data_IF_738870064407
#
_entry.id   IF_738870064407
#
_cell.length_a   1.000
_cell.length_b   1.000
_cell.length_c   1.000
_cell.angle_alpha   90.00
_cell.angle_beta   90.00
_cell.angle_gamma   90.00
#
_symmetry.space_group_name_H-M   'P 1'
#
loop_
_entity.id
_entity.type
_entity.pdbx_description
1 polymer ?
#
# COMPACT_ATOMS: atom_id res chain seq x y z
N UNK A 1 -2.01 43.81 -18.97
CA UNK A 1 -2.66 43.24 -18.32
C UNK A 1 -3.22 41.51 -18.56
N UNK A 2 -3.06 41.30 -19.99
CA UNK A 2 -3.34 39.70 -20.43
C UNK A 2 -2.62 38.65 -19.78
N UNK A 3 -1.43 38.90 -19.14
CA UNK A 3 -0.30 37.83 -18.47
C UNK A 3 -1.20 37.82 -17.41
N UNK A 4 -1.59 38.34 -16.52
CA UNK A 4 -1.44 38.54 -15.19
C UNK A 4 -2.89 37.25 -15.14
N UNK A 5 -3.75 37.50 -15.92
CA UNK A 5 -5.17 36.20 -16.24
C UNK A 5 -4.63 35.02 -16.50
N UNK A 6 -3.41 34.44 -17.31
CA UNK A 6 -3.02 33.30 -17.46
C UNK A 6 -2.21 32.98 -15.92
N UNK A 7 -1.49 33.52 -15.09
CA UNK A 7 -0.51 33.10 -13.66
C UNK A 7 -1.62 32.64 -12.83
N UNK A 8 -3.20 32.99 -12.56
CA UNK A 8 -4.14 32.65 -11.88
C UNK A 8 -4.32 31.06 -12.23
N UNK A 9 -4.86 31.33 -13.46
CA UNK A 9 -5.37 29.73 -13.74
C UNK A 9 -4.27 28.70 -13.53
N UNK A 10 -3.07 29.27 -13.39
CA UNK A 10 -2.28 27.70 -13.80
C UNK A 10 -2.18 27.42 -12.09
N UNK A 11 -2.59 28.40 -11.39
CA UNK A 11 -2.43 28.35 -10.01
C UNK A 11 -3.22 27.46 -9.24
N UNK A 12 -4.53 27.58 -9.98
CA UNK A 12 -5.43 27.18 -9.62
C UNK A 12 -5.31 25.17 -10.09
N UNK A 13 -4.63 25.12 -10.89
CA UNK A 13 -4.72 23.46 -11.62
C UNK A 13 -3.35 22.91 -10.55
N UNK A 14 -2.35 23.67 -10.27
CA UNK A 14 -1.44 22.76 -9.30
C UNK A 14 -2.20 23.19 -8.18
N UNK A 15 -3.19 23.57 -7.33
CA UNK A 15 -3.65 23.03 -6.36
C UNK A 15 -4.98 22.27 -6.25
N UNK A 16 -5.60 21.57 -7.22
CA UNK A 16 -6.56 20.64 -7.66
C UNK A 16 -5.31 19.17 -8.19
N UNK A 17 -4.17 19.27 -8.14
CA UNK A 17 -3.62 17.88 -8.62
C UNK A 17 -2.69 17.51 -7.47
N UNK A 18 -2.90 18.63 -6.21
CA UNK A 18 -2.13 18.16 -5.25
C UNK A 18 -3.27 17.51 -3.83
N UNK A 19 -4.43 17.86 -3.99
CA UNK A 19 -6.31 17.66 -3.82
C UNK A 19 -6.23 15.59 -4.36
N UNK A 20 -5.91 15.65 -5.23
CA UNK A 20 -6.01 14.36 -5.80
C UNK A 20 -4.94 13.32 -5.35
N UNK A 21 -3.82 13.57 -5.06
CA UNK A 21 -3.11 12.67 -4.66
C UNK A 21 -3.17 12.14 -3.22
N UNK A 22 -3.78 13.08 -2.03
CA UNK A 22 -4.37 12.45 -0.74
C UNK A 22 -5.35 11.87 -0.87
N UNK A 23 -6.51 11.47 -1.60
CA UNK A 23 -7.36 10.94 -1.53
C UNK A 23 -7.16 9.13 -2.22
N UNK A 24 -5.62 8.78 -2.39
CA UNK A 24 -5.65 7.35 -2.79
C UNK A 24 -5.11 6.42 -2.06
N UNK A 25 -4.95 7.39 -0.68
CA UNK A 25 -4.31 6.23 0.75
C UNK A 25 -5.37 5.93 1.26
N UNK A 26 -6.26 4.91 0.92
CA UNK A 26 -6.84 4.04 1.60
C UNK A 26 -6.70 2.80 2.81
N UNK A 27 -5.88 1.95 1.93
CA UNK A 27 -5.55 0.97 2.63
C UNK A 27 -4.21 1.05 3.14
N UNK A 28 -3.05 1.87 3.08
CA UNK A 28 -1.72 1.87 3.92
C UNK A 28 -0.69 1.40 2.11
N UNK A 29 -1.31 1.85 1.32
CA UNK A 29 -0.26 2.00 0.19
C UNK A 29 0.67 2.32 0.07
N UNK A 30 1.03 3.62 0.96
CA UNK A 30 2.70 4.31 1.08
C UNK A 30 3.15 3.01 1.50
N UNK A 31 2.57 2.93 2.73
CA UNK A 31 3.30 1.93 3.81
C UNK A 31 3.92 0.88 2.90
N UNK A 32 3.17 -0.05 2.06
CA UNK A 32 3.20 -1.28 1.32
C UNK A 32 4.47 -0.89 0.91
N UNK A 33 4.48 0.12 -0.32
CA UNK A 33 5.33 0.47 -1.23
C UNK A 33 6.44 0.64 -0.81
N UNK A 34 6.91 1.38 0.71
CA UNK A 34 7.63 1.70 1.17
C UNK A 34 8.62 0.35 1.57
N UNK A 35 7.74 -0.81 2.18
CA UNK A 35 7.72 -2.01 2.46
C UNK A 35 8.44 -2.90 1.77
N UNK A 36 8.53 -2.83 0.51
CA UNK A 36 8.12 -3.36 -0.78
C UNK A 36 10.16 -3.38 -1.33
N UNK A 37 10.18 -1.67 -1.32
CA UNK A 37 11.53 -1.41 -1.68
C UNK A 37 12.24 -1.54 -0.79
N UNK A 38 12.11 -1.72 0.63
CA UNK A 38 13.31 -2.25 1.81
C UNK A 38 13.69 -3.85 1.62
N UNK A 39 12.42 -4.58 0.84
CA UNK A 39 12.66 -5.81 0.65
C UNK A 39 13.61 -6.21 -0.72
N UNK A 40 13.86 -4.97 -1.60
CA UNK A 40 14.20 -5.26 -2.92
C UNK A 40 13.74 -5.81 -3.72
N UNK A 41 11.99 -6.11 -3.20
CA UNK A 41 10.78 -5.90 -4.55
C UNK A 41 11.26 -5.05 -5.71
N UNK A 42 11.54 -5.85 -6.25
CA UNK A 42 11.45 -4.65 -8.12
C UNK A 42 10.19 -4.56 -8.48
N UNK A 43 9.80 -3.15 -8.37
CA UNK A 43 8.14 -2.75 -9.02
C UNK A 43 7.94 -3.58 -10.27
N UNK A 44 8.64 -3.91 -10.92
CA UNK A 44 8.65 -4.87 -12.79
C UNK A 44 8.28 -6.16 -12.10
N UNK A 45 8.32 -6.58 -11.04
CA UNK A 45 8.30 -8.10 -10.48
C UNK A 45 6.60 -8.41 -10.07
N UNK A 46 6.42 -6.93 -9.79
CA UNK A 46 5.16 -7.06 -9.02
C UNK A 46 3.54 -7.19 -10.18
N UNK A 47 3.08 -8.28 -9.86
CA UNK A 47 1.75 -8.61 -10.77
C UNK A 47 0.83 -7.78 -10.34
N UNK A 48 0.26 -7.80 -9.28
CA UNK A 48 -0.75 -7.42 -8.12
C UNK A 48 -0.85 -7.31 -7.30
N UNK A 49 -1.91 -6.23 -6.43
CA UNK A 49 -1.57 -6.00 -5.00
C UNK A 49 -3.01 -6.42 -4.82
N UNK A 50 -3.43 -6.71 -3.76
CA UNK A 50 -4.94 -6.88 -3.15
C UNK A 50 -4.70 -6.56 -1.76
N UNK A 51 -5.50 -5.43 -1.34
CA UNK A 51 -5.50 -4.92 0.05
C UNK A 51 -6.80 -5.69 0.32
N UNK A 52 -6.46 -6.29 1.91
CA UNK A 52 -7.84 -6.85 2.20
C UNK A 52 -7.50 -5.57 3.65
N UNK A 53 -9.05 -5.61 4.17
CA UNK A 53 -9.57 -5.00 5.50
C UNK A 53 -9.44 -6.39 6.73
N UNK A 54 -8.85 -6.62 7.64
CA UNK A 54 -9.26 -7.54 8.57
C UNK A 54 -9.50 -7.11 10.00
N UNK A 55 -10.80 -7.23 10.11
CA UNK A 55 -11.83 -7.29 11.32
C UNK A 55 -11.83 -8.33 12.35
N UNK A 56 -12.38 -7.88 13.62
CA UNK A 56 -12.38 -8.82 14.62
C UNK A 56 -13.61 -8.52 15.07
N UNK A 57 -14.17 -10.21 15.03
CA UNK A 57 -15.63 -10.24 15.36
C UNK A 57 -15.87 -10.10 17.30
N UNK A 58 -16.47 -9.54 17.73
CA UNK A 58 -16.80 -9.47 18.84
C UNK A 58 -18.37 -9.16 19.42
N UNK A 59 -19.23 -10.68 19.49
CA UNK A 59 -20.45 -10.48 19.59
C UNK A 59 -21.11 -10.23 19.40
N UNK A 60 -22.10 -8.69 18.82
CA UNK A 60 -22.59 -7.84 17.97
C UNK A 60 -22.16 -7.15 16.81
N UNK A 61 -20.73 -6.97 17.48
CA UNK A 61 -19.82 -5.64 16.72
C UNK A 61 -19.04 -6.22 16.04
N UNK A 62 -18.49 -5.61 14.85
CA UNK A 62 -17.22 -5.98 14.39
C UNK A 62 -16.20 -4.71 14.59
N UNK A 63 -14.88 -5.16 14.51
CA UNK A 63 -13.48 -4.19 14.86
C UNK A 63 -12.64 -4.54 13.62
N UNK A 64 -12.21 -3.04 12.78
CA UNK A 64 -11.30 -2.83 12.10
C UNK A 64 -9.89 -2.77 12.69
N UNK A 65 -9.18 -4.08 12.52
CA UNK A 65 -8.06 -4.23 13.54
C UNK A 65 -6.55 -4.27 12.80
N UNK A 66 -7.04 -4.09 11.19
CA UNK A 66 -6.01 -4.03 10.32
C UNK A 66 -6.17 -4.09 8.70
N UNK A 67 -5.00 -4.34 7.98
CA UNK A 67 -5.27 -4.08 6.74
C UNK A 67 -3.59 -5.35 6.31
N UNK A 68 -3.88 -6.09 5.44
CA UNK A 68 -2.91 -7.19 4.81
C UNK A 68 -3.35 -6.62 3.25
N UNK A 69 -1.98 -6.78 2.43
CA UNK A 69 -0.84 -6.80 1.41
C UNK A 69 -0.80 -7.97 1.03
N UNK A 70 -1.86 -8.46 0.36
CA UNK A 70 -1.09 -9.83 -0.52
C UNK A 70 -0.45 -9.31 -1.65
N UNK A 71 0.49 -9.64 -2.54
CA UNK A 71 1.66 -9.15 -3.18
C UNK A 71 1.92 -10.39 -4.04
N UNK A 72 1.48 -10.21 -5.26
CA UNK A 72 1.54 -11.43 -6.27
C UNK A 72 2.60 -11.03 -7.13
N UNK A 73 3.71 -12.20 -7.18
CA UNK A 73 5.07 -11.41 -7.99
C UNK A 73 4.91 -12.20 -9.33
N UNK A 74 6.23 -11.85 -10.17
CA UNK A 74 6.40 -12.41 -11.24
C UNK A 74 7.58 -13.91 -11.49
N UNK A 75 8.03 -13.19 -10.18
CA UNK A 75 8.98 -14.19 -10.00
C UNK A 75 8.73 -15.86 -9.14
N UNK A 76 7.44 -15.63 -8.53
CA UNK A 76 7.17 -16.90 -7.43
C UNK A 76 5.47 -16.77 -7.60
N UNK A 77 5.45 -18.49 -7.36
CA UNK A 77 3.64 -18.55 -7.32
C UNK A 77 3.68 -18.45 -5.91
N UNK A 78 2.50 -17.38 -5.68
CA UNK A 78 2.10 -17.18 -4.47
C UNK A 78 2.28 -15.84 -3.83
N UNK A 79 1.84 -15.57 -2.95
CA UNK A 79 2.06 -13.92 -2.24
C UNK A 79 3.05 -13.65 -1.57
N UNK A 80 3.51 -12.71 -1.20
CA UNK A 80 4.08 -11.76 -0.55
C UNK A 80 3.05 -10.94 0.80
N UNK A 81 2.70 -11.33 1.84
CA UNK A 81 1.99 -10.78 2.55
C UNK A 81 2.62 -10.00 3.46
N UNK A 82 2.18 -9.00 3.33
CA UNK A 82 2.43 -7.61 4.41
C UNK A 82 1.31 -7.39 5.76
N UNK A 83 1.40 -7.30 6.71
CA UNK A 83 0.29 -7.70 7.75
C UNK A 83 0.45 -6.49 8.24
N UNK A 84 -0.43 -5.51 8.61
CA UNK A 84 -0.16 -3.93 9.46
C UNK A 84 -1.60 -3.71 10.11
N UNK A 85 -1.24 -3.01 11.22
CA UNK A 85 -2.49 -2.03 12.05
C UNK A 85 -3.46 -1.45 11.37
N UNK A 86 -4.18 -0.54 11.97
CA UNK A 86 -5.18 0.31 11.24
C UNK A 86 -4.16 1.18 10.96
N UNK A 87 -3.23 1.47 11.64
CA UNK A 87 -2.41 2.81 11.51
C UNK A 87 -1.51 2.78 10.70
N UNK A 88 -1.81 1.74 10.02
CA UNK A 88 -0.41 1.21 9.05
C UNK A 88 1.03 0.97 9.05
N UNK A 89 0.83 0.52 10.41
CA UNK A 89 2.29 0.22 10.96
C UNK A 89 2.53 -1.45 10.47
N UNK A 90 3.39 -1.88 10.13
CA UNK A 90 3.87 -3.18 9.89
C UNK A 90 4.10 -4.21 10.87
N UNK A 91 3.16 -5.14 11.06
CA UNK A 91 3.51 -6.09 12.16
C UNK A 91 4.27 -7.31 11.55
N UNK A 92 3.73 -8.01 10.35
CA UNK A 92 4.72 -8.83 9.92
C UNK A 92 4.84 -9.20 8.47
N UNK A 93 5.79 -9.58 8.00
CA UNK A 93 5.64 -9.63 6.49
C UNK A 93 6.41 -11.48 5.87
N UNK A 94 5.54 -12.06 5.46
CA UNK A 94 5.71 -13.35 4.94
C UNK A 94 5.23 -13.90 3.86
N UNK A 95 6.37 -14.53 3.31
CA UNK A 95 5.49 -15.67 2.05
C UNK A 95 4.42 -16.51 2.74
N UNK A 96 3.56 -16.76 1.14
CA UNK A 96 2.57 -17.92 1.09
C UNK A 96 2.51 -18.17 -0.71
N UNK A 97 2.65 -19.70 -0.15
CA UNK A 97 2.35 -20.28 -1.66
C UNK A 97 4.34 -20.67 -1.65
N UNK A 98 4.62 -20.12 -2.70
CA UNK A 98 6.22 -20.68 -3.58
C UNK A 98 6.82 -19.52 -3.50
N UNK A 99 6.31 -18.10 -2.78
CA UNK A 99 7.23 -17.00 -2.44
C UNK A 99 7.88 -17.13 -1.28
N UNK A 100 9.24 -17.42 -1.53
CA UNK A 100 10.28 -17.42 -0.75
C UNK A 100 11.20 -16.29 -1.47
N UNK A 101 11.50 -15.45 -0.38
CA UNK A 101 12.68 -13.89 -0.58
C UNK A 101 13.94 -14.41 0.23
N UNK A 102 13.97 -15.32 -0.17
CA UNK A 102 15.85 -15.80 0.60
C UNK A 102 16.23 -15.05 2.10
N UNK A 103 15.02 -15.25 2.64
CA UNK A 103 14.95 -14.83 4.29
C UNK A 103 15.12 -12.89 4.27
N UNK A 104 14.35 -12.49 3.20
CA UNK A 104 13.53 -11.12 3.52
C UNK A 104 12.54 -10.90 3.96
N UNK A 105 11.97 -12.54 4.37
CA UNK A 105 10.31 -12.20 5.23
C UNK A 105 11.27 -11.57 6.72
N UNK A 106 9.92 -10.63 7.43
CA UNK A 106 10.21 -9.94 8.71
C UNK A 106 9.08 -10.46 9.29
N UNK A 107 9.30 -10.92 10.94
CA UNK A 107 8.44 -10.86 11.92
C UNK A 107 8.64 -10.33 13.26
N UNK A 108 7.86 -9.48 13.77
CA UNK A 108 7.83 -8.53 15.10
C UNK A 108 7.14 -9.25 16.14
#
# INVERSE_FOLDING_TARGET
MKSALKVGVALALVLLSAMSAEAAQTYCEATVSERLGRLNVDPSDIRKIFYIPIYRYMAEDEELIGYEAWVSLHSCRGNLVIDMSRQCTVRQVYGRGACDLGGAVETW
#
